data_IF_204108953939
#
_entry.id   IF_204108953939
#
_cell.length_a   1.000
_cell.length_b   1.000
_cell.length_c   1.000
_cell.angle_alpha   90.00
_cell.angle_beta   90.00
_cell.angle_gamma   90.00
#
_symmetry.space_group_name_H-M   'P 1'
#
loop_
_entity.id
_entity.type
_entity.pdbx_description
1 polymer ?
#
# COMPACT_ATOMS: atom_id res chain seq x y z
N UNK A 1 -21.17 -8.12 7.32
CA UNK A 1 -19.75 -7.16 7.25
C UNK A 1 -19.87 -5.84 6.84
N UNK A 2 -19.98 -4.65 7.90
CA UNK A 2 -20.41 -3.15 7.30
C UNK A 2 -19.57 -2.70 6.31
N UNK A 3 -19.98 -1.53 5.18
CA UNK A 3 -18.95 -1.07 3.96
C UNK A 3 -18.27 -0.31 4.93
N UNK A 4 -18.61 0.45 6.17
CA UNK A 4 -17.59 0.97 6.73
C UNK A 4 -16.35 0.20 7.93
N UNK A 5 -16.93 -0.96 8.18
CA UNK A 5 -15.91 -1.60 8.76
C UNK A 5 -14.56 -2.05 7.59
N UNK A 6 -15.44 -2.59 6.86
CA UNK A 6 -14.14 -2.98 5.41
C UNK A 6 -13.52 -1.89 5.16
N UNK A 7 -13.93 -0.25 4.99
CA UNK A 7 -13.34 0.68 4.62
C UNK A 7 -12.10 1.24 5.64
N UNK A 8 -12.66 0.76 6.75
CA UNK A 8 -11.84 1.41 7.93
C UNK A 8 -10.81 0.35 8.34
N UNK A 9 -11.18 -0.71 7.80
CA UNK A 9 -10.32 -1.85 8.45
C UNK A 9 -9.24 -2.20 7.06
N UNK A 10 -9.58 -1.93 5.76
CA UNK A 10 -8.29 -1.70 4.63
C UNK A 10 -7.30 -0.43 4.65
N UNK A 11 -8.14 0.54 4.98
CA UNK A 11 -7.27 2.10 5.16
C UNK A 11 -6.41 2.09 6.19
N UNK A 12 -6.83 1.67 7.79
CA UNK A 12 -6.28 0.97 8.69
C UNK A 12 -4.77 0.21 8.33
N UNK A 13 -4.73 -0.73 7.42
CA UNK A 13 -3.98 -2.03 7.14
C UNK A 13 -2.97 -1.16 6.07
N UNK A 14 -3.31 -0.35 5.40
CA UNK A 14 -2.10 0.40 4.31
C UNK A 14 -1.40 1.12 4.75
N UNK A 15 -2.13 2.40 5.67
CA UNK A 15 -1.34 3.06 6.42
C UNK A 15 -0.19 2.63 7.77
N UNK A 16 -0.52 1.72 8.42
CA UNK A 16 0.28 0.51 9.32
C UNK A 16 1.65 0.16 8.35
N UNK A 17 0.79 -0.40 7.17
CA UNK A 17 1.89 -1.31 6.21
C UNK A 17 2.89 -0.38 6.13
N UNK A 18 2.22 1.01 5.43
CA UNK A 18 3.49 2.34 5.20
C UNK A 18 4.70 2.86 6.26
N UNK A 19 3.80 2.71 7.40
CA UNK A 19 4.50 2.78 8.61
C UNK A 19 5.36 1.99 8.90
N UNK A 20 5.37 0.61 8.85
CA UNK A 20 5.91 -0.86 8.96
C UNK A 20 7.35 -0.58 7.74
N UNK A 21 7.03 0.31 6.94
CA UNK A 21 8.20 -0.10 5.54
C UNK A 21 9.13 0.72 6.19
N UNK A 22 8.36 2.20 6.47
CA UNK A 22 9.90 3.24 7.17
C UNK A 22 10.57 3.12 7.95
N UNK A 23 9.64 2.35 9.05
CA UNK A 23 10.37 1.49 10.73
C UNK A 23 11.51 0.28 10.41
N UNK A 24 10.93 -0.52 9.52
CA UNK A 24 11.76 -1.67 8.56
C UNK A 24 12.91 -0.68 8.07
N UNK A 25 12.55 -0.09 7.35
CA UNK A 25 13.82 0.78 6.36
C UNK A 25 15.18 1.36 6.99
N UNK A 26 14.30 1.74 8.37
CA UNK A 26 15.52 2.77 9.30
C UNK A 26 15.85 1.70 10.63
N UNK A 27 15.27 0.75 10.87
CA UNK A 27 15.94 -0.35 11.59
C UNK A 27 17.19 -1.21 10.73
N UNK A 28 17.00 -1.26 9.51
CA UNK A 28 18.09 -2.27 8.73
C UNK A 28 19.37 -0.94 8.21
N UNK A 29 18.86 0.25 7.53
CA UNK A 29 19.70 1.41 7.64
C UNK A 29 20.83 1.77 9.03
N UNK A 30 20.02 2.44 9.58
CA UNK A 30 20.70 3.05 10.88
C UNK A 30 20.69 2.21 12.08
N UNK A 31 20.14 1.33 12.73
CA UNK A 31 20.40 0.33 13.75
C UNK A 31 21.22 -0.82 13.27
N UNK A 32 21.19 -1.20 12.39
CA UNK A 32 21.88 -2.97 11.24
C UNK A 32 20.51 -3.72 12.25
N UNK A 33 19.80 -4.04 12.53
CA UNK A 33 19.04 -4.66 13.60
C UNK A 33 18.35 -5.76 12.27
N UNK A 34 19.13 -6.54 12.01
CA UNK A 34 18.66 -7.42 10.84
C UNK A 34 17.34 -8.22 11.14
N UNK A 35 17.75 -8.90 12.29
CA UNK A 35 16.14 -9.53 13.00
C UNK A 35 14.96 -8.52 13.61
N UNK A 36 15.03 -7.81 13.99
CA UNK A 36 14.12 -6.76 13.82
C UNK A 36 13.13 -5.95 12.22
N UNK A 37 14.30 -5.99 11.39
CA UNK A 37 13.90 -5.55 10.31
C UNK A 37 12.85 -6.53 9.30
N UNK A 38 13.36 -7.84 9.21
CA UNK A 38 12.91 -9.29 9.28
C UNK A 38 11.09 -8.90 9.35
N UNK A 39 11.25 -9.27 10.63
CA UNK A 39 9.97 -9.39 11.40
C UNK A 39 9.29 -8.19 11.03
N UNK A 40 9.38 -7.00 10.69
CA UNK A 40 8.66 -5.40 10.63
C UNK A 40 8.48 -5.67 8.80
N UNK A 41 9.05 -5.83 8.14
CA UNK A 41 8.80 -5.95 6.84
C UNK A 41 7.94 -7.00 6.64
N UNK A 42 8.15 -8.17 7.48
CA UNK A 42 6.95 -9.65 7.41
C UNK A 42 5.43 -8.87 7.73
N UNK A 43 5.44 -7.93 8.73
CA UNK A 43 4.22 -7.32 9.63
C UNK A 43 4.00 -6.58 8.21
N UNK A 44 4.57 -5.71 7.74
CA UNK A 44 4.34 -4.66 6.38
C UNK A 44 3.49 -5.52 5.51
N UNK A 45 3.88 -6.41 5.09
CA UNK A 45 3.40 -7.35 3.69
C UNK A 45 2.25 -8.22 4.24
N UNK A 46 1.91 -8.93 5.30
CA UNK A 46 0.87 -9.21 5.88
C UNK A 46 -0.12 -8.04 6.28
N UNK A 47 0.22 -6.83 6.69
CA UNK A 47 -0.66 -5.58 6.64
C UNK A 47 -1.24 -5.46 5.06
N UNK A 48 -0.25 -5.31 4.18
CA UNK A 48 -0.72 -5.31 2.60
C UNK A 48 -1.61 -5.84 2.32
N UNK A 49 -1.37 -7.03 2.58
CA UNK A 49 -2.57 -8.41 2.29
C UNK A 49 -3.86 -8.70 2.84
N UNK A 50 -3.99 -8.13 4.16
CA UNK A 50 -5.26 -7.57 4.99
C UNK A 50 -5.66 -6.74 4.28
N UNK A 51 -5.38 -5.82 4.02
CA UNK A 51 -5.62 -4.27 3.11
C UNK A 51 -6.14 -5.04 1.80
N UNK A 52 -5.37 -5.86 1.01
CA UNK A 52 -6.01 -6.27 -0.83
C UNK A 52 -7.18 -6.98 -0.22
N UNK A 53 -7.41 -8.40 0.86
CA UNK A 53 -8.02 -8.96 0.84
C UNK A 53 -9.19 -8.32 1.79
N UNK A 54 -9.49 -7.24 2.20
CA UNK A 54 -10.60 -6.23 2.86
C UNK A 54 -10.84 -5.45 1.44
N UNK A 55 -9.98 -5.24 0.92
CA UNK A 55 -10.28 -4.23 -0.47
C UNK A 55 -11.21 -4.88 -1.21
N UNK A 56 -10.91 -6.28 -1.78
CA UNK A 56 -11.40 -6.97 -2.96
C UNK A 56 -12.85 -7.56 -1.93
N UNK A 57 -12.67 -7.81 -1.25
CA UNK A 57 -13.64 -8.46 -0.45
C UNK A 57 -15.11 -7.19 -0.15
N UNK A 58 -14.58 -5.88 0.20
CA UNK A 58 -15.63 -4.66 -0.26
C UNK A 58 -15.99 -4.78 -1.55
N UNK A 59 -14.64 -4.74 -2.72
CA UNK A 59 -15.67 -4.70 -4.13
C UNK A 59 -16.60 -5.23 -4.47
N UNK A 60 -16.06 -6.74 -3.88
CA UNK A 60 -16.99 -7.94 -4.36
C UNK A 60 -18.51 -7.64 -3.98
N UNK A 61 -18.61 -7.21 -2.45
CA UNK A 61 -19.68 -6.99 -1.34
C UNK A 61 -20.59 -5.89 -2.36
N UNK A 62 -19.78 -4.53 -2.65
CA UNK A 62 -20.37 -3.32 -2.41
C UNK A 62 -20.16 -2.54 -3.94
N UNK A 63 -19.44 -3.12 -4.64
CA UNK A 63 -18.96 -2.73 -5.81
C UNK A 63 -18.25 -1.55 -5.55
N UNK A 64 -17.56 -0.50 -6.94
CA UNK A 64 -17.06 0.51 -6.50
C UNK A 64 -18.01 1.98 -6.17
N UNK A 65 -17.54 2.82 -5.66
CA UNK A 65 -17.87 4.11 -5.40
C UNK A 65 -17.69 5.38 -6.51
N UNK A 66 -18.42 6.25 -7.39
CA UNK A 66 -17.75 6.69 -8.21
C UNK A 66 -17.43 7.82 -7.43
N UNK A 67 -16.37 8.61 -7.90
CA UNK A 67 -16.16 9.84 -7.79
C UNK A 67 -16.71 11.05 -8.41
N UNK A 68 -17.56 12.12 -7.32
CA UNK A 68 -18.29 12.54 -7.90
C UNK A 68 -17.54 13.96 -8.38
N UNK A 69 -16.27 14.37 -7.51
CA UNK A 69 -15.88 15.89 -8.12
C UNK A 69 -15.51 15.93 -9.61
N UNK A 70 -15.33 16.84 -10.28
CA UNK A 70 -15.60 17.69 -11.61
C UNK A 70 -14.19 18.57 -11.68
N UNK A 71 -13.92 19.07 -12.78
CA UNK A 71 -12.65 19.77 -13.35
C UNK A 71 -11.25 19.37 -12.56
N UNK A 72 -10.67 20.51 -11.81
CA UNK A 72 -8.79 19.59 -11.28
C UNK A 72 -8.99 18.62 -10.46
N UNK A 73 -10.28 18.60 -9.60
CA UNK A 73 -10.57 17.41 -8.73
C UNK A 73 -10.69 16.21 -9.53
N UNK A 74 -10.95 16.41 -10.17
CA UNK A 74 -10.97 14.52 -11.16
C UNK A 74 -10.11 14.56 -11.95
N UNK A 75 -9.60 15.42 -12.50
CA UNK A 75 -8.16 15.50 -12.86
C UNK A 75 -7.07 14.74 -12.16
N UNK A 76 -7.20 15.41 -10.83
CA UNK A 76 -6.10 15.13 -9.74
C UNK A 76 -6.70 13.44 -9.41
N UNK A 77 -7.84 13.18 -8.89
CA UNK A 77 -8.20 12.26 -8.75
C UNK A 77 -7.76 10.65 -9.70
N UNK A 78 -8.02 10.79 -10.83
CA UNK A 78 -7.81 9.75 -11.96
C UNK A 78 -6.51 9.98 -12.21
N UNK A 79 -5.62 10.92 -11.91
CA UNK A 79 -4.00 11.10 -12.27
C UNK A 79 -3.19 10.53 -11.22
N UNK A 80 -4.12 10.56 -10.12
CA UNK A 80 -3.33 9.75 -8.72
C UNK A 80 -3.75 8.29 -8.80
N UNK A 81 -5.26 7.76 -9.33
CA UNK A 81 -5.48 6.62 -9.28
C UNK A 81 -5.12 5.64 -10.21
N UNK A 82 -4.75 6.04 -11.30
CA UNK A 82 -4.09 5.40 -12.47
C UNK A 82 -2.86 4.98 -12.34
N UNK A 83 -1.71 5.20 -11.67
CA UNK A 83 -0.56 5.16 -11.63
C UNK A 83 -0.79 4.51 -10.07
N UNK A 84 -1.56 4.96 -9.28
CA UNK A 84 -1.71 3.65 -7.61
C UNK A 84 -1.88 2.13 -7.86
N UNK A 85 -2.93 2.26 -8.81
CA UNK A 85 -3.25 0.87 -9.36
C UNK A 85 -2.12 -0.26 -10.10
N UNK A 86 -1.46 0.51 -10.93
CA UNK A 86 -0.67 0.04 -11.83
C UNK A 86 0.83 -0.50 -10.86
N UNK A 87 0.94 0.51 -10.38
CA UNK A 87 2.24 0.32 -9.04
C UNK A 87 1.67 -0.47 -8.11
N UNK A 88 0.54 -1.12 -7.76
CA UNK A 88 -0.17 -1.29 -6.58
C UNK A 88 -0.32 -2.86 -7.14
N UNK A 89 -0.60 -3.23 -8.68
CA UNK A 89 -0.42 -4.48 -9.12
C UNK A 89 1.05 -5.23 -9.02
N UNK A 90 2.39 -3.77 -9.16
CA UNK A 90 3.73 -4.66 -9.34
C UNK A 90 3.88 -4.83 -8.20
N UNK A 91 3.79 -4.13 -6.40
CA UNK A 91 3.80 -4.25 -5.41
C UNK A 91 3.35 -5.79 -4.91
N UNK A 92 3.11 -6.41 -5.39
CA UNK A 92 2.24 -7.61 -4.90
C UNK A 92 3.75 -8.94 -5.21
N UNK A 93 3.95 -8.91 -6.40
CA UNK A 93 5.06 -9.27 -7.44
C UNK A 93 6.55 -9.42 -6.74
N UNK A 94 6.77 -8.07 -6.61
CA UNK A 94 8.10 -7.43 -5.85
C UNK A 94 8.38 -7.96 -4.74
N UNK A 95 7.37 -7.32 -3.94
CA UNK A 95 7.16 -8.15 -2.26
C UNK A 95 7.39 -10.05 -1.80
N UNK A 96 6.89 -10.23 -2.97
CA UNK A 96 7.42 -11.87 -3.32
C UNK A 96 8.55 -12.51 -3.20
N UNK A 97 9.18 -11.77 -3.94
CA UNK A 97 10.61 -11.81 -4.70
C UNK A 97 10.93 -10.87 -3.61
N UNK A 98 11.34 -10.28 -2.94
CA UNK A 98 12.03 -9.26 -1.86
C UNK A 98 11.61 -10.56 -1.23
N UNK A 99 11.15 -11.57 -0.16
CA UNK A 99 10.62 -12.31 0.78
C UNK A 99 12.33 -13.31 0.17
N UNK A 100 11.99 -14.32 -0.85
CA UNK A 100 11.96 -15.21 -1.71
C UNK A 100 13.80 -14.81 -1.58
N UNK A 101 14.16 -13.46 -1.86
CA UNK A 101 16.13 -13.42 -2.12
C UNK A 101 16.27 -13.60 -0.07
N UNK A 102 15.65 -12.70 0.25
CA UNK A 102 16.14 -12.45 1.86
C UNK A 102 15.88 -14.28 2.59
N UNK A 103 15.09 -15.09 2.61
CA UNK A 103 14.43 -16.11 3.24
C UNK A 103 15.39 -17.63 2.69
N UNK A 104 14.75 -17.26 1.38
CA UNK A 104 15.01 -18.83 0.52
C UNK A 104 16.79 -18.86 0.43
N UNK A 105 16.60 -17.85 -0.83
CA UNK A 105 17.98 -17.33 -1.35
C UNK A 105 19.11 -17.27 -0.54
N UNK A 106 18.95 -16.14 0.24
CA UNK A 106 19.77 -15.68 1.19
C UNK A 106 20.80 -14.94 0.54
N UNK A 107 20.04 -14.14 -0.74
CA UNK A 107 20.97 -13.59 -1.56
C UNK A 107 20.79 -11.72 -1.02
N UNK A 108 21.31 -11.59 0.32
CA UNK A 108 21.71 -9.87 0.55
C UNK A 108 21.60 -9.31 -0.09
N UNK A 109 22.47 -8.91 -1.81
CA UNK A 109 22.85 -8.23 -2.75
C UNK A 109 21.46 -8.18 -3.28
N UNK A 110 21.31 -8.82 -4.13
CA UNK A 110 20.02 -9.01 -4.94
C UNK A 110 18.71 -8.60 -4.34
N UNK A 111 18.93 -8.68 -2.83
CA UNK A 111 17.59 -8.23 -1.85
C UNK A 111 17.98 -6.96 -1.69
N UNK A 112 19.02 -5.90 -1.67
CA UNK A 112 18.75 -4.46 -1.32
C UNK A 112 19.16 -3.61 -2.61
N UNK A 113 19.22 -4.23 -3.63
CA UNK A 113 19.15 -3.70 -5.24
C UNK A 113 17.60 -3.74 -5.78
N UNK A 114 17.08 -5.20 -5.46
CA UNK A 114 15.44 -4.70 -5.47
C UNK A 114 14.38 -3.91 -4.60
N UNK A 115 14.94 -3.97 -3.53
CA UNK A 115 14.56 -3.03 -2.19
C UNK A 115 14.45 -1.89 -2.72
N UNK A 116 15.61 -1.17 -3.03
CA UNK A 116 15.83 0.17 -3.51
C UNK A 116 14.60 0.54 -4.53
N UNK A 117 14.12 -0.14 -5.38
CA UNK A 117 13.14 0.20 -6.17
C UNK A 117 12.06 0.20 -5.31
N UNK A 118 11.79 -1.27 -4.64
CA UNK A 118 10.41 -1.73 -4.54
C UNK A 118 10.11 -0.44 -3.21
N UNK A 119 10.98 0.00 -2.08
CA UNK A 119 10.63 0.44 -1.63
C UNK A 119 9.92 1.85 -1.83
N UNK A 120 10.47 2.96 -2.50
CA UNK A 120 9.67 4.00 -3.02
C UNK A 120 8.31 3.19 -3.51
N UNK A 121 8.33 2.56 -4.44
CA UNK A 121 6.98 2.29 -5.53
C UNK A 121 5.87 1.91 -4.09
N UNK A 122 6.10 1.40 -3.52
CA UNK A 122 5.47 1.08 -2.26
C UNK A 122 4.85 1.94 -1.19
N UNK A 123 5.86 2.89 -1.32
CA UNK A 123 5.55 3.68 0.15
C UNK A 123 4.52 4.64 -1.13
N UNK A 124 5.07 5.17 -1.99
CA UNK A 124 4.20 5.58 -2.73
C UNK A 124 2.68 5.32 -3.02
N UNK A 125 2.37 3.68 -3.14
CA UNK A 125 0.97 3.20 -3.38
C UNK A 125 0.81 3.46 -2.06
N UNK A 126 0.85 3.29 -1.02
CA UNK A 126 0.66 3.68 0.82
C UNK A 126 0.14 5.12 0.84
N UNK A 127 0.61 5.77 0.52
CA UNK A 127 0.38 7.34 0.23
C UNK A 127 -0.73 7.67 -0.35
N UNK A 128 -0.65 7.14 -1.75
CA UNK A 128 -1.88 7.01 -3.04
C UNK A 128 -3.24 7.12 -2.59
N UNK A 129 -2.91 5.34 -2.33
CA UNK A 129 -4.18 4.54 -1.75
C UNK A 129 -4.65 5.48 -0.45
N UNK A 130 -4.17 6.29 0.89
CA UNK A 130 -4.91 6.81 1.73
C UNK A 130 -5.08 8.60 1.21
N UNK A 131 -4.55 8.99 0.12
CA UNK A 131 -5.32 10.10 -0.67
C UNK A 131 -6.33 9.63 -1.23
N UNK A 132 -6.35 8.72 -2.51
CA UNK A 132 -7.86 8.03 -3.07
C UNK A 132 -9.09 7.86 -2.27
N UNK A 133 -8.68 6.89 -1.35
CA UNK A 133 -9.56 6.77 0.28
C UNK A 133 -10.25 8.16 0.74
N UNK A 134 -8.83 9.25 1.10
CA UNK A 134 -9.77 10.80 1.61
C UNK A 134 -10.26 11.41 0.59
N UNK A 135 -10.28 11.57 -0.55
CA UNK A 135 -11.02 11.83 -1.89
C UNK A 135 -11.95 11.73 -1.91
N UNK A 136 -12.34 10.29 -2.26
CA UNK A 136 -13.44 9.48 -2.83
C UNK A 136 -14.54 9.36 -1.54
N UNK A 137 -14.24 9.41 0.06
CA UNK A 137 -14.64 9.17 1.05
C UNK A 137 -15.03 10.25 1.84
N UNK A 138 -13.89 11.37 2.35
CA UNK A 138 -14.42 12.45 2.72
C UNK A 138 -14.24 13.89 2.51
N UNK A 139 -13.93 14.06 0.94
CA UNK A 139 -14.24 15.29 0.55
C UNK A 139 -15.74 15.55 0.10
N UNK A 140 -16.32 16.05 0.37
CA UNK A 140 -17.59 16.72 -0.25
C UNK A 140 -17.18 17.66 -1.22
N UNK A 141 -17.90 17.14 -2.37
CA UNK A 141 -17.87 18.08 -3.55
C UNK A 141 -18.78 18.62 -3.71
N UNK A 142 -19.36 19.87 -4.31
CA UNK A 142 -20.39 21.01 -4.42
C UNK A 142 -20.88 19.81 -5.71
N UNK A 143 -22.19 19.49 -5.30
CA UNK A 143 -23.28 19.16 -6.67
C UNK A 143 -23.39 20.63 -6.99
N UNK A 144 -22.82 20.45 -8.40
CA UNK A 144 -23.47 21.18 -9.72
C UNK A 144 -24.55 21.06 -9.99
#
# INVERSE_FOLDING_TARGET
MSLEVLTLASTTCIVASGACLLAGWFLIRVGRRVVWHRNVMLLATTLAGGFLAAYVTRWALYGTKRFEGTGLWRTLYFGTLVPHVILAIAVGPLAVRLIQLALVKRDFAAHRRLARVTLPIWLYVAVSGWMIYYMLYRMQFPTG
#
